data_IF_931321200164
#
_entry.id   IF_931321200164
#
_cell.length_a   1.000
_cell.length_b   1.000
_cell.length_c   1.000
_cell.angle_alpha   90.00
_cell.angle_beta   90.00
_cell.angle_gamma   90.00
#
_symmetry.space_group_name_H-M   'P 1'
#
loop_
_entity.id
_entity.type
_entity.pdbx_description
1 polymer ?
#
# COMPACT_ATOMS: atom_id res chain seq x y z
N UNK A 1 10.02 -8.41 -4.92
CA UNK A 1 8.58 -8.07 -4.89
C UNK A 1 9.07 -6.74 -3.42
N UNK A 2 8.08 -5.56 -3.74
CA UNK A 2 8.15 -4.27 -3.16
C UNK A 2 6.92 -4.19 -2.80
N UNK A 3 6.78 -4.01 -1.06
CA UNK A 3 5.10 -3.47 -0.73
C UNK A 3 4.94 -2.57 -1.02
N UNK A 4 3.52 -1.94 -1.54
CA UNK A 4 2.79 -1.07 -1.74
C UNK A 4 2.25 -0.23 -1.59
N UNK A 5 2.48 1.22 -0.22
CA UNK A 5 1.44 1.43 0.27
C UNK A 5 0.22 1.93 0.13
N UNK A 6 -0.70 2.74 0.86
CA UNK A 6 -1.93 3.25 0.83
C UNK A 6 -1.47 4.46 0.08
N UNK A 7 -0.65 5.14 0.50
CA UNK A 7 -0.26 6.82 0.62
C UNK A 7 0.30 6.57 -0.86
N UNK A 8 0.77 5.61 -1.46
CA UNK A 8 1.05 5.36 -2.91
C UNK A 8 0.49 5.12 -3.83
N UNK A 9 -0.81 4.29 -3.59
CA UNK A 9 -1.72 4.50 -4.63
C UNK A 9 -2.31 5.73 -4.83
N UNK A 10 -2.73 6.22 -3.75
CA UNK A 10 -3.03 7.79 -3.31
C UNK A 10 -2.44 8.75 -4.41
N UNK A 11 -1.19 8.82 -4.39
CA UNK A 11 -0.22 10.08 -4.24
C UNK A 11 -0.44 9.78 -6.05
N UNK A 12 -0.18 8.76 -6.55
CA UNK A 12 0.14 7.91 -8.18
C UNK A 12 -1.22 8.48 -8.89
N UNK A 13 -2.44 8.21 -8.11
CA UNK A 13 -3.99 8.19 -8.48
C UNK A 13 -4.65 9.86 -8.85
N UNK A 14 -4.32 10.04 -7.39
CA UNK A 14 -4.29 12.19 -7.35
C UNK A 14 -3.53 13.15 -7.65
N UNK A 15 -4.03 13.84 -9.06
CA UNK A 15 -2.62 14.98 -9.46
C UNK A 15 -2.65 15.69 -8.55
N UNK A 16 -3.59 16.00 -7.27
CA UNK A 16 -3.40 17.49 -6.32
C UNK A 16 -2.99 16.59 -4.92
N UNK A 17 -2.45 15.30 -5.00
CA UNK A 17 -2.15 14.67 -3.85
C UNK A 17 -0.15 15.60 -3.48
N UNK A 18 0.01 15.79 -2.45
CA UNK A 18 1.34 16.24 -2.12
C UNK A 18 2.42 15.52 -2.28
N UNK A 19 2.03 14.11 -2.52
CA UNK A 19 3.07 13.02 -3.49
C UNK A 19 3.06 12.82 -4.55
N UNK A 20 2.32 13.37 -5.05
CA UNK A 20 1.64 13.12 -6.54
C UNK A 20 3.64 12.61 -7.26
N UNK A 21 3.71 13.44 -7.40
CA UNK A 21 5.36 13.47 -8.15
C UNK A 21 5.96 12.44 -8.04
N UNK A 22 6.78 12.30 -6.44
CA UNK A 22 7.24 10.96 -5.92
C UNK A 22 6.38 9.36 -6.10
N UNK A 23 4.91 9.51 -5.82
CA UNK A 23 4.42 8.12 -5.70
C UNK A 23 4.32 8.03 -7.13
N UNK A 24 3.93 8.70 -8.03
CA UNK A 24 4.11 8.27 -10.01
C UNK A 24 5.29 7.92 -10.28
N UNK A 25 6.44 8.41 -9.64
CA UNK A 25 7.55 8.16 -10.10
C UNK A 25 8.13 6.22 -9.40
N UNK A 26 7.61 5.90 -8.26
CA UNK A 26 8.03 5.05 -7.63
C UNK A 26 6.76 3.98 -8.47
N UNK A 27 5.24 4.23 -8.54
CA UNK A 27 4.44 3.26 -9.22
C UNK A 27 4.88 3.32 -10.70
N UNK A 28 5.14 3.90 -11.78
CA UNK A 28 5.71 3.77 -12.52
C UNK A 28 7.49 3.14 -12.94
N UNK A 29 7.54 2.70 -11.72
CA UNK A 29 8.80 2.49 -11.66
C UNK A 29 8.71 0.43 -11.57
N UNK A 30 7.45 0.37 -11.13
CA UNK A 30 7.40 -1.20 -11.31
C UNK A 30 6.41 -1.12 -12.41
N UNK A 31 5.54 -0.69 -12.88
CA UNK A 31 4.72 -0.52 -14.07
C UNK A 31 5.70 -0.82 -15.37
N UNK A 32 7.07 -0.48 -15.15
CA UNK A 32 7.90 -0.30 -16.68
C UNK A 32 8.99 -1.69 -16.49
N UNK A 33 8.89 -2.19 -15.20
CA UNK A 33 10.12 -3.27 -14.59
C UNK A 33 10.99 -2.75 -14.15
N UNK A 34 11.87 -1.31 -13.98
CA UNK A 34 13.13 -0.75 -13.75
C UNK A 34 12.91 -1.37 -11.87
N UNK A 35 11.55 -1.00 -11.88
CA UNK A 35 11.70 -1.96 -10.22
C UNK A 35 11.39 -3.28 -9.85
N UNK A 36 11.34 -4.30 -8.81
CA UNK A 36 10.20 -5.27 -8.71
C UNK A 36 8.86 -5.19 -9.01
N UNK A 37 8.40 -6.38 -8.91
CA UNK A 37 6.68 -6.82 -8.71
C UNK A 37 6.59 -6.00 -7.28
N UNK A 38 5.19 -5.20 -7.79
CA UNK A 38 4.61 -4.42 -6.00
C UNK A 38 3.55 -6.05 -5.79
N UNK A 39 3.69 -5.45 -4.54
CA UNK A 39 2.84 -6.56 -3.15
C UNK A 39 2.42 -5.51 -2.77
N UNK A 40 0.82 -6.07 -2.86
CA UNK A 40 -0.15 -5.20 -2.09
C UNK A 40 -1.59 -6.01 -1.51
N UNK A 41 -2.53 -5.44 -0.78
CA UNK A 41 -3.48 -6.43 -0.33
C UNK A 41 -4.65 -5.70 -0.55
N UNK A 42 -6.11 -6.45 -0.31
CA UNK A 42 -7.19 -5.88 -0.71
C UNK A 42 -7.43 -4.97 0.36
N UNK A 43 -7.04 -4.92 1.89
CA UNK A 43 -6.91 -3.88 2.95
C UNK A 43 -6.82 -2.38 2.46
N UNK A 44 -5.34 -2.43 1.94
CA UNK A 44 -4.75 -1.39 1.02
C UNK A 44 -5.72 -1.01 0.07
N UNK A 45 -6.12 -1.94 -0.70
CA UNK A 45 -7.14 -1.48 -1.76
C UNK A 45 -8.20 -0.57 -1.42
N UNK A 46 -8.97 -1.49 -0.41
CA UNK A 46 -10.08 -0.91 1.34
C UNK A 46 -9.68 0.56 1.03
N UNK A 47 -8.62 0.99 1.59
CA UNK A 47 -8.66 2.23 2.53
C UNK A 47 -8.35 3.04 1.00
N UNK A 48 -7.55 2.35 0.15
CA UNK A 48 -7.08 3.73 -0.85
C UNK A 48 -8.10 4.31 -1.49
N UNK A 49 -9.38 3.05 -1.89
CA UNK A 49 -10.66 3.49 -2.69
C UNK A 49 -11.68 4.53 -1.74
N UNK A 50 -11.42 3.88 -0.68
CA UNK A 50 -12.61 5.07 0.53
C UNK A 50 -11.77 6.46 0.70
N UNK A 51 -10.51 7.10 0.63
CA UNK A 51 -9.40 7.97 0.95
C UNK A 51 -9.90 8.68 -0.58
N UNK A 52 -9.97 8.13 -1.77
CA UNK A 52 -9.93 8.67 -2.96
C UNK A 52 -11.15 9.01 -3.54
N UNK A 53 -12.21 8.14 -2.81
CA UNK A 53 -13.84 8.14 -3.28
C UNK A 53 -14.14 9.53 -2.23
N UNK A 54 -13.70 10.14 -1.07
CA UNK A 54 -13.76 11.59 -0.15
C UNK A 54 -13.54 12.31 -0.50
N UNK A 55 -12.40 12.62 -1.62
CA UNK A 55 -11.61 14.00 -1.98
C UNK A 55 -12.33 14.21 -2.85
N UNK A 56 -12.37 16.11 -2.80
CA UNK A 56 -13.30 16.42 -3.72
C UNK A 56 -12.68 16.73 -5.14
N UNK A 57 -13.60 16.49 -5.95
CA UNK A 57 -12.99 16.40 -7.93
C UNK A 57 -12.42 14.92 -7.48
N UNK A 58 -12.42 14.11 -7.18
CA UNK A 58 -11.57 13.17 -7.50
C UNK A 58 -13.51 11.94 -7.83
N UNK A 59 -14.06 11.89 -6.75
CA UNK A 59 -15.26 10.83 -6.56
C UNK A 59 -15.36 9.33 -6.53
N UNK A 60 -16.29 8.71 -6.34
CA UNK A 60 -16.09 7.04 -6.34
C UNK A 60 -16.15 6.31 -7.52
N UNK A 61 -16.61 7.04 -8.31
CA UNK A 61 -16.38 6.14 -10.01
C UNK A 61 -14.89 6.11 -10.38
N UNK A 62 -14.10 7.00 -10.39
CA UNK A 62 -12.89 7.04 -10.08
C UNK A 62 -11.68 6.27 -9.18
N UNK A 63 -12.46 6.78 -7.84
CA UNK A 63 -11.72 5.52 -7.16
C UNK A 63 -11.55 4.20 -7.38
N UNK A 64 -13.08 3.62 -7.79
CA UNK A 64 -13.48 2.18 -8.36
C UNK A 64 -12.72 1.65 -9.54
N UNK A 65 -12.32 2.55 -10.25
CA UNK A 65 -11.30 2.53 -11.34
C UNK A 65 -10.29 2.47 -10.68
N UNK A 66 -9.38 3.24 -10.00
CA UNK A 66 -7.75 3.00 -9.46
C UNK A 66 -7.85 1.25 -9.03
N UNK A 67 -8.90 1.03 -8.18
CA UNK A 67 -8.90 -0.73 -7.45
C UNK A 67 -9.17 -1.69 -8.82
N UNK A 68 -9.45 -0.91 -9.90
CA UNK A 68 -9.64 -2.40 -10.55
C UNK A 68 -8.32 -2.60 -11.54
N UNK A 69 -8.03 -1.24 -12.07
CA UNK A 69 -6.26 -0.94 -12.70
C UNK A 69 -5.23 -1.70 -11.74
N UNK A 70 -4.87 -1.50 -10.25
CA UNK A 70 -4.10 -2.33 -9.78
C UNK A 70 -4.22 -3.77 -9.47
N UNK A 71 -5.47 -4.22 -10.03
CA UNK A 71 -5.88 -5.82 -9.75
C UNK A 71 -5.76 -6.22 -11.15
N UNK A 72 -5.63 -5.35 -12.04
CA UNK A 72 -5.85 -5.95 -13.32
C UNK A 72 -4.34 -6.05 -13.69
N UNK A 73 -3.16 -5.11 -12.75
CA UNK A 73 -2.14 -4.79 -13.16
C UNK A 73 -0.84 -5.96 -13.39
N UNK A 74 -0.28 -6.92 -14.41
CA UNK A 74 0.33 -7.92 -14.44
C UNK A 74 2.07 -7.89 -13.23
N UNK A 75 1.83 -6.43 -13.00
CA UNK A 75 3.24 -6.17 -12.35
C UNK A 75 2.97 -5.52 -10.82
N UNK A 76 1.53 -6.27 -10.47
CA UNK A 76 0.90 -6.16 -9.37
C UNK A 76 0.40 -7.29 -8.54
N UNK A 77 0.88 -7.75 -7.49
CA UNK A 77 0.62 -8.97 -6.57
C UNK A 77 -0.59 -8.59 -5.45
N UNK A 78 -1.70 -8.82 -5.77
CA UNK A 78 -3.05 -8.59 -4.63
C UNK A 78 -2.74 -10.20 -3.73
N UNK A 79 -2.25 -9.44 -3.01
CA UNK A 79 -3.09 -10.79 -1.33
C UNK A 79 -3.93 -10.53 -1.13
N UNK A 80 -5.08 -11.45 -0.89
CA UNK A 80 -6.34 -11.06 -0.04
C UNK A 80 -6.72 -11.49 0.77
N UNK A 81 -6.45 -10.54 2.24
CA UNK A 81 -6.64 -11.23 3.61
C UNK A 81 -7.31 -11.91 3.82
N UNK A 82 -6.91 -13.45 4.20
CA UNK A 82 -7.83 -14.76 5.37
C UNK A 82 -7.84 -14.83 6.45
N UNK A 83 -8.43 -15.66 7.22
CA UNK A 83 -8.57 -15.61 8.24
C UNK A 83 -7.48 -15.58 9.37
N UNK A 84 -6.60 -16.78 8.43
CA UNK A 84 -5.22 -16.74 9.66
C UNK A 84 -4.72 -15.61 9.43
N UNK A 85 -4.22 -14.68 8.28
CA UNK A 85 -3.93 -13.46 8.41
C UNK A 85 -3.92 -12.35 9.11
N UNK A 86 -5.37 -12.21 9.36
CA UNK A 86 -6.30 -11.20 9.93
C UNK A 86 -6.14 -12.08 11.17
N UNK A 87 -6.18 -12.88 12.03
CA UNK A 87 -5.86 -13.19 13.15
C UNK A 87 -4.51 -12.97 14.06
N UNK A 88 -3.60 -13.27 12.83
CA UNK A 88 -2.24 -12.89 13.05
C UNK A 88 -2.12 -11.05 13.14
N UNK A 89 -2.61 -10.73 12.41
CA UNK A 89 -2.18 -9.27 12.29
C UNK A 89 -3.10 -8.99 13.74
N UNK A 90 -4.12 -8.73 14.25
CA UNK A 90 -4.83 -8.59 15.64
C UNK A 90 -3.68 -8.74 16.60
N UNK A 91 -3.61 -10.28 16.80
CA UNK A 91 -2.31 -10.78 17.98
C UNK A 91 -1.31 -9.25 17.48
N UNK A 92 -0.48 -8.59 16.32
CA UNK A 92 0.48 -7.98 16.46
C UNK A 92 0.06 -6.73 16.58
N UNK A 93 -1.30 -6.33 16.53
CA UNK A 93 -1.48 -4.92 16.66
C UNK A 93 -1.82 -4.30 17.28
N UNK A 94 -1.80 -5.19 19.09
CA UNK A 94 -1.78 -4.66 20.26
C UNK A 94 0.02 -4.36 21.10
N UNK A 95 0.79 -4.79 20.10
CA UNK A 95 2.27 -4.38 20.40
C UNK A 95 2.46 -3.15 20.08
N UNK A 96 1.75 -2.76 18.91
CA UNK A 96 2.36 -1.37 18.56
C UNK A 96 1.36 0.28 19.05
N UNK A 97 0.24 -0.48 20.23
CA UNK A 97 -0.39 0.59 20.61
C UNK A 97 -1.07 1.62 20.59
N UNK A 98 -1.56 1.18 19.36
CA UNK A 98 -2.56 2.07 18.45
C UNK A 98 -1.34 2.99 17.32
N UNK A 99 -0.15 2.98 17.34
CA UNK A 99 0.58 3.93 16.10
C UNK A 99 0.25 3.15 14.88
N UNK A 100 -0.14 2.20 14.66
CA UNK A 100 -0.07 1.66 13.46
C UNK A 100 -1.37 1.43 13.42
N UNK A 101 -2.09 1.41 12.47
CA UNK A 101 -3.61 1.32 12.25
C UNK A 101 -3.64 -0.07 11.77
N UNK A 102 -4.39 -1.18 11.98
CA UNK A 102 -4.87 -2.80 11.11
C UNK A 102 -4.34 -2.80 10.32
N UNK A 103 -4.94 -1.75 9.45
CA UNK A 103 -4.74 -2.23 7.43
C UNK A 103 -2.99 -2.26 7.66
N UNK A 104 -2.05 -1.36 8.45
CA UNK A 104 -0.60 -1.23 8.55
C UNK A 104 -0.28 -2.41 8.68
N UNK A 105 -0.60 -2.84 9.93
CA UNK A 105 -0.21 -4.38 10.43
C UNK A 105 -0.36 -5.14 9.58
N UNK A 106 -1.39 -5.53 9.27
CA UNK A 106 -1.76 -6.58 7.88
C UNK A 106 -0.97 -6.33 6.87
N UNK A 107 -0.54 -5.37 6.32
CA UNK A 107 0.58 -4.62 5.12
C UNK A 107 2.27 -5.72 5.95
N UNK A 108 2.56 -5.45 7.31
CA UNK A 108 3.56 -5.71 7.74
C UNK A 108 4.02 -7.36 7.52
N UNK A 109 2.85 -7.84 8.38
CA UNK A 109 2.49 -9.26 8.05
C UNK A 109 2.34 -10.35 6.87
N UNK A 110 1.64 -9.46 5.58
CA UNK A 110 1.84 -10.28 4.59
C UNK A 110 3.15 -10.09 4.00
N UNK A 111 4.28 -8.75 4.35
CA UNK A 111 5.59 -8.68 3.57
C UNK A 111 6.17 -9.63 4.69
N UNK A 112 6.17 -9.90 6.07
CA UNK A 112 7.26 -11.31 6.61
C UNK A 112 6.55 -12.61 6.01
N UNK A 113 5.37 -12.51 5.51
CA UNK A 113 5.06 -13.91 5.02
C UNK A 113 5.50 -14.07 3.27
N UNK A 114 5.96 -13.15 2.60
CA UNK A 114 6.52 -13.08 1.50
C UNK A 114 7.83 -13.15 1.34
N UNK A 115 8.86 -12.71 2.57
CA UNK A 115 9.78 -12.01 2.52
C UNK A 115 10.19 -10.92 2.07
N UNK A 116 9.08 -10.08 2.20
CA UNK A 116 9.39 -8.48 1.80
C UNK A 116 10.09 -7.45 2.39
N UNK A 117 10.65 -7.04 2.57
CA UNK A 117 11.93 -5.91 3.27
C UNK A 117 11.78 -4.35 3.04
N UNK A 118 11.34 -4.44 1.90
CA UNK A 118 11.00 -2.98 1.10
C UNK A 118 9.19 -2.60 1.20
N UNK A 119 9.18 -1.78 1.47
CA UNK A 119 8.03 -0.54 1.23
C UNK A 119 8.09 0.55 0.79
N UNK A 120 7.29 0.85 -0.61
CA UNK A 120 6.89 2.28 -0.78
C UNK A 120 6.01 2.98 -0.12
N UNK A 121 5.99 3.82 0.92
CA UNK A 121 5.63 4.54 1.68
C UNK A 121 5.91 5.84 2.35
N UNK A 122 4.84 7.03 2.24
CA UNK A 122 4.86 8.44 2.58
C UNK A 122 4.43 8.45 4.22
N UNK A 123 4.20 7.06 4.73
CA UNK A 123 3.38 7.27 5.89
C UNK A 123 5.01 6.68 6.89
N UNK A 124 5.20 7.84 7.61
CA UNK A 124 6.61 7.87 8.81
C UNK A 124 6.06 6.63 9.78
N UNK A 125 4.99 6.25 10.00
CA UNK A 125 4.98 5.09 11.21
C UNK A 125 5.72 3.67 10.51
N UNK A 126 5.95 3.31 9.49
CA UNK A 126 6.45 2.17 9.53
C UNK A 126 8.20 1.84 9.72
N UNK A 127 8.54 3.19 9.78
CA UNK A 127 9.80 3.07 10.46
C UNK A 127 9.90 2.43 11.88
N UNK A 128 8.26 2.38 12.70
CA UNK A 128 8.12 1.63 14.17
C UNK A 128 8.48 -0.08 13.93
N UNK A 129 8.40 -0.20 12.52
CA UNK A 129 8.77 -1.69 12.34
C UNK A 129 10.11 -1.83 11.77
N UNK A 130 10.80 -2.96 13.03
CA UNK A 130 11.99 -3.64 12.87
C UNK A 130 11.94 -4.49 11.39
N UNK A 131 13.36 -4.27 10.79
CA UNK A 131 14.06 -4.43 9.88
C UNK A 131 13.09 -4.25 8.42
N UNK A 132 12.34 -3.40 8.31
CA UNK A 132 11.73 -2.65 7.06
C UNK A 132 12.66 -1.63 6.45
N UNK A 133 12.27 -1.59 5.24
CA UNK A 133 12.84 -0.60 4.51
C UNK A 133 12.11 0.22 3.64
N UNK A 134 11.44 1.82 4.77
CA UNK A 134 10.95 2.63 3.89
C UNK A 134 11.25 3.25 2.66
N UNK A 135 11.10 3.19 1.81
CA UNK A 135 11.14 4.33 0.21
C UNK A 135 10.59 4.95 -0.10
N UNK A 136 10.60 6.10 -0.47
CA UNK A 136 9.38 7.32 -0.58
C UNK A 136 10.03 8.25 -2.05
N UNK A 137 11.12 7.52 -3.05
CA UNK A 137 11.51 8.10 -4.23
C UNK A 137 12.42 6.95 -4.92
N UNK A 138 12.80 7.14 -5.83
CA UNK A 138 13.59 6.54 -6.76
C UNK A 138 14.75 7.04 -7.44
#
# INVERSE_FOLDING_TARGET
MIFVDTTEWVGDADKNDDFHDASHELIESIRLGSSPLGLTTDFVIDETVTILGKRKGFGAAAAAQVAKSILASPRVVTVFVDEGILKESIGVYSRYRGELSLTDVVSTVVMERYSVKEIFSHDSDFELVSGLRRTTKR
#
